data_IF_627164829452
#
_entry.id   IF_627164829452
#
_cell.length_a   1.000
_cell.length_b   1.000
_cell.length_c   1.000
_cell.angle_alpha   90.00
_cell.angle_beta   90.00
_cell.angle_gamma   90.00
#
_symmetry.space_group_name_H-M   'P 1'
#
loop_
_entity.id
_entity.type
_entity.pdbx_description
1 polymer ?
#
# COMPACT_ATOMS: atom_id res chain seq x y z
N UNK A 1 -0.73 -1.75 16.60
CA UNK A 1 -0.66 -0.50 17.10
C UNK A 1 -0.88 1.03 16.03
N UNK A 2 -1.43 1.80 16.25
CA UNK A 2 -2.65 2.79 15.67
C UNK A 2 -1.40 3.57 14.90
N UNK A 3 -1.10 4.04 13.66
CA UNK A 3 -0.08 4.57 13.09
C UNK A 3 -0.63 5.85 12.29
N UNK A 4 0.15 6.98 12.36
CA UNK A 4 -0.40 7.82 11.57
C UNK A 4 0.15 7.56 10.23
N UNK A 5 -0.79 7.40 8.71
CA UNK A 5 -0.30 7.05 7.57
C UNK A 5 -0.45 8.36 6.79
N UNK A 6 -1.07 9.23 6.72
CA UNK A 6 -1.09 10.37 6.44
C UNK A 6 -0.71 11.79 6.80
N UNK A 7 -0.01 12.80 6.26
CA UNK A 7 -0.04 14.06 6.87
C UNK A 7 -1.54 14.79 7.22
N UNK A 8 -1.83 15.94 7.74
CA UNK A 8 -2.93 16.24 8.04
C UNK A 8 -3.60 16.86 6.58
N UNK A 9 -4.49 16.38 6.40
CA UNK A 9 -5.22 17.55 5.23
C UNK A 9 -5.99 18.55 5.55
N UNK A 10 -5.98 19.69 5.30
CA UNK A 10 -6.79 20.53 5.99
C UNK A 10 -8.00 21.47 4.77
N UNK A 11 -9.01 21.56 5.14
CA UNK A 11 -9.87 22.63 4.28
C UNK A 11 -11.16 23.10 4.95
N UNK A 12 -11.37 24.53 4.66
CA UNK A 12 -12.37 25.08 5.56
C UNK A 12 -12.53 25.16 6.75
N UNK A 13 -10.96 24.75 8.00
CA UNK A 13 -10.72 24.43 8.79
C UNK A 13 -10.98 23.15 9.60
N UNK A 14 -11.27 22.39 8.75
CA UNK A 14 -11.10 20.96 9.06
C UNK A 14 -10.11 20.30 8.67
N UNK A 15 -9.63 19.28 9.73
CA UNK A 15 -8.34 18.30 9.27
C UNK A 15 -9.10 17.03 9.53
N UNK A 16 -8.11 16.46 8.43
CA UNK A 16 -8.19 14.90 8.24
C UNK A 16 -6.99 14.33 8.63
N UNK A 17 -7.43 12.97 9.67
CA UNK A 17 -5.92 12.42 9.86
C UNK A 17 -6.53 11.25 9.42
N UNK A 18 -5.64 10.64 8.95
CA UNK A 18 -5.91 8.73 8.75
C UNK A 18 -4.94 8.30 9.15
N UNK A 19 -5.06 7.11 10.27
CA UNK A 19 -4.45 6.12 10.76
C UNK A 19 -4.71 4.86 10.33
N UNK A 20 -3.72 3.88 10.00
CA UNK A 20 -3.94 2.72 9.54
C UNK A 20 -3.34 1.69 11.04
N UNK A 21 -3.83 0.73 10.99
CA UNK A 21 -3.26 -0.18 12.05
C UNK A 21 -2.96 -1.98 11.17
N UNK A 22 -2.24 -2.64 11.56
CA UNK A 22 -1.84 -4.02 10.91
C UNK A 22 -2.59 -5.21 11.60
N UNK A 23 -3.95 -5.85 11.66
CA UNK A 23 -4.36 -6.26 12.35
C UNK A 23 -4.07 -7.54 12.60
N UNK A 24 -3.39 -8.15 11.11
CA UNK A 24 -3.00 -9.77 11.14
C UNK A 24 -2.70 -10.01 9.66
N UNK A 25 -1.85 -11.08 9.56
CA UNK A 25 -1.35 -11.61 8.32
C UNK A 25 -1.50 -13.18 8.36
N UNK A 26 -1.99 -13.72 6.97
CA UNK A 26 -2.46 -14.81 6.94
C UNK A 26 -1.26 -15.37 6.17
N UNK A 27 -0.18 -15.91 6.55
CA UNK A 27 1.07 -16.21 5.58
C UNK A 27 0.31 -17.42 4.48
N UNK A 28 -0.13 -18.32 4.47
CA UNK A 28 -0.49 -19.17 4.15
C UNK A 28 -1.49 -19.06 2.74
N UNK A 29 -2.16 -18.11 2.82
CA UNK A 29 -2.98 -17.26 1.46
C UNK A 29 -2.37 -15.83 1.68
N UNK A 30 -1.63 -15.62 1.71
CA UNK A 30 -0.76 -14.12 1.83
C UNK A 30 -1.73 -12.86 1.44
N UNK A 31 -2.20 -12.52 2.48
CA UNK A 31 -3.12 -11.69 2.75
C UNK A 31 -2.77 -10.79 3.96
N UNK A 32 -2.85 -9.85 3.79
CA UNK A 32 -2.46 -8.40 4.89
C UNK A 32 -4.07 -8.33 5.18
N UNK A 33 -4.77 -8.43 6.91
CA UNK A 33 -5.45 -7.42 7.23
C UNK A 33 -5.14 -6.41 8.12
N UNK A 34 -6.25 -4.99 7.41
CA UNK A 34 -5.46 -3.85 7.98
C UNK A 34 -7.31 -3.07 8.34
N UNK A 35 -6.80 -2.42 8.79
CA UNK A 35 -7.87 -1.08 9.55
C UNK A 35 -7.25 0.48 9.24
N UNK A 36 -8.37 1.26 8.37
CA UNK A 36 -7.70 2.85 8.41
C UNK A 36 -8.83 3.12 9.39
N UNK A 37 -8.37 4.23 9.97
CA UNK A 37 -9.43 5.03 10.54
C UNK A 37 -9.20 6.48 9.84
N UNK A 38 -10.16 6.90 9.58
CA UNK A 38 -9.91 8.28 9.35
C UNK A 38 -11.02 9.37 10.36
N UNK A 39 -10.02 10.04 10.77
CA UNK A 39 -10.82 11.05 12.13
C UNK A 39 -10.22 12.66 11.74
N UNK A 40 -11.94 13.08 11.51
CA UNK A 40 -11.99 14.63 11.30
C UNK A 40 -12.11 15.39 12.50
N UNK A 41 -11.56 16.39 12.22
CA UNK A 41 -11.11 17.63 13.62
C UNK A 41 -12.00 18.89 13.33
N UNK A 42 -12.58 19.33 14.05
CA UNK A 42 -12.83 21.25 13.53
C UNK A 42 -12.30 22.03 14.96
N UNK A 43 -11.61 23.02 14.58
CA UNK A 43 -10.71 23.70 15.96
C UNK A 43 -10.25 22.96 16.67
N UNK A 44 -10.32 21.79 16.13
CA UNK A 44 -9.14 20.77 17.66
C UNK A 44 -10.23 19.86 18.28
N UNK A 45 -11.33 19.86 17.69
CA UNK A 45 -12.46 19.05 18.39
C UNK A 45 -12.46 17.69 17.45
N UNK A 46 -12.68 16.63 17.31
CA UNK A 46 -12.95 15.29 16.65
C UNK A 46 -14.53 15.11 16.70
N UNK A 47 -14.74 15.84 15.35
CA UNK A 47 -16.13 15.61 15.00
C UNK A 47 -16.64 14.17 14.44
N UNK A 48 -15.88 13.66 13.79
CA UNK A 48 -16.30 12.43 13.27
C UNK A 48 -15.30 11.60 13.01
N UNK A 49 -15.46 10.21 13.16
CA UNK A 49 -14.52 9.12 12.83
C UNK A 49 -15.38 7.75 12.09
N UNK A 50 -14.39 7.60 10.83
CA UNK A 50 -14.50 6.50 9.91
C UNK A 50 -13.57 5.49 9.97
N UNK A 51 -14.36 4.01 10.16
CA UNK A 51 -13.27 3.01 9.91
C UNK A 51 -13.87 1.71 8.52
N UNK A 52 -12.43 1.58 7.98
CA UNK A 52 -12.77 0.79 7.13
C UNK A 52 -11.58 -0.48 7.21
N UNK A 53 -11.79 -1.40 7.42
CA UNK A 53 -11.56 -2.44 6.96
C UNK A 53 -10.93 -2.78 5.64
N UNK A 54 -9.43 -3.36 5.47
CA UNK A 54 -9.28 -3.90 4.00
C UNK A 54 -8.46 -5.20 4.91
N UNK A 55 -8.30 -5.57 3.14
CA UNK A 55 -7.60 -7.26 2.95
C UNK A 55 -6.87 -6.69 1.60
N UNK A 56 -5.70 -7.04 1.82
CA UNK A 56 -4.55 -6.91 0.19
C UNK A 56 -3.99 -8.87 0.41
N UNK A 57 -4.03 -8.85 -0.73
CA UNK A 57 -3.43 -9.74 -1.15
C UNK A 57 -1.61 -9.75 -1.52
N UNK A 58 -0.54 -10.27 -1.25
CA UNK A 58 0.87 -10.12 -1.07
C UNK A 58 1.55 -11.22 -1.95
N UNK A 59 2.35 -10.80 -2.73
CA UNK A 59 3.21 -11.98 -3.51
C UNK A 59 4.82 -11.45 -3.68
N UNK A 60 5.23 -12.28 -3.14
CA UNK A 60 6.60 -12.44 -3.64
C UNK A 60 7.26 -12.02 -5.13
N UNK A 61 8.56 -11.13 -5.21
CA UNK A 61 9.39 -11.30 -5.98
C UNK A 61 9.47 -12.64 -7.25
N UNK A 62 9.62 -13.79 -6.97
CA UNK A 62 9.72 -14.89 -7.77
C UNK A 62 8.14 -15.19 -8.29
N UNK A 63 7.27 -14.92 -7.46
CA UNK A 63 5.90 -15.28 -7.71
C UNK A 63 5.20 -14.29 -8.72
N UNK A 64 5.87 -12.73 -8.88
CA UNK A 64 5.07 -12.09 -9.83
C UNK A 64 5.98 -12.23 -11.02
N UNK A 65 6.99 -12.31 -10.67
CA UNK A 65 7.96 -13.05 -12.36
C UNK A 65 7.30 -14.51 -12.99
N UNK A 66 6.70 -15.44 -12.19
CA UNK A 66 6.13 -16.42 -12.63
C UNK A 66 4.74 -16.05 -13.46
N UNK A 67 4.15 -15.15 -12.28
CA UNK A 67 2.76 -14.96 -13.16
C UNK A 67 2.80 -13.88 -14.33
N UNK A 68 3.80 -13.02 -14.97
CA UNK A 68 3.88 -12.40 -15.65
C UNK A 68 4.37 -13.34 -16.84
N UNK A 69 5.39 -13.97 -16.76
CA UNK A 69 5.24 -15.18 -17.74
C UNK A 69 4.51 -16.07 -18.08
N UNK A 70 3.62 -16.60 -17.00
CA UNK A 70 2.61 -17.17 -17.79
C UNK A 70 1.40 -16.16 -18.11
N UNK A 71 1.32 -14.83 -17.63
CA UNK A 71 0.42 -13.76 -18.70
C UNK A 71 1.26 -13.39 -19.66
N UNK A 72 2.07 -14.49 -20.63
CA UNK A 72 2.69 -14.27 -21.90
C UNK A 72 3.23 -12.52 -21.63
N UNK A 73 3.88 -11.74 -20.42
CA UNK A 73 4.29 -10.56 -20.35
C UNK A 73 5.64 -10.93 -20.11
N UNK A 74 6.95 -9.97 -20.33
CA UNK A 74 8.06 -10.07 -19.84
C UNK A 74 8.53 -8.45 -19.75
N UNK A 75 8.99 -8.43 -18.14
CA UNK A 75 9.47 -7.32 -17.37
C UNK A 75 10.92 -7.00 -18.13
N UNK A 76 10.42 -5.51 -18.35
CA UNK A 76 11.53 -4.85 -19.12
C UNK A 76 12.55 -4.15 -18.39
N UNK A 77 12.21 -3.72 -16.88
CA UNK A 77 12.55 -2.31 -16.24
C UNK A 77 12.04 -2.46 -15.12
N UNK A 78 12.54 -2.48 -13.76
CA UNK A 78 12.09 -2.92 -12.57
C UNK A 78 12.95 -2.26 -11.56
N UNK A 79 12.00 -1.14 -10.98
CA UNK A 79 12.50 -0.49 -10.05
C UNK A 79 12.06 -0.45 -8.57
N UNK A 80 12.78 -0.03 -7.26
CA UNK A 80 12.35 0.02 -5.85
C UNK A 80 11.20 1.12 -5.64
N UNK A 81 11.06 1.87 -6.36
CA UNK A 81 10.36 3.46 -6.23
C UNK A 81 10.19 4.40 -7.56
N UNK A 82 9.04 4.98 -7.28
CA UNK A 82 8.53 5.72 -8.74
C UNK A 82 9.56 6.66 -9.13
N UNK A 83 10.67 6.99 -8.17
CA UNK A 83 12.16 7.99 -8.61
C UNK A 83 12.87 6.62 -9.39
N UNK A 84 12.79 5.30 -9.93
CA UNK A 84 13.70 4.69 -10.46
C UNK A 84 14.61 4.42 -9.70
N UNK A 85 14.53 4.42 -8.08
CA UNK A 85 15.26 3.93 -7.24
C UNK A 85 16.05 2.26 -7.72
N UNK A 86 16.45 1.27 -7.42
CA UNK A 86 17.48 -0.13 -7.49
C UNK A 86 15.93 -0.86 -6.97
N UNK A 87 15.73 -1.52 -7.42
CA UNK A 87 14.72 -2.58 -6.91
C UNK A 87 15.75 -3.33 -6.02
N UNK A 88 16.21 -3.48 -4.77
CA UNK A 88 16.73 -4.53 -3.55
C UNK A 88 16.13 -4.94 -2.45
N UNK A 89 16.70 -5.03 -1.40
CA UNK A 89 15.96 -5.56 -0.19
C UNK A 89 15.37 -4.35 0.92
N UNK A 90 15.93 -3.60 0.31
CA UNK A 90 15.61 -2.36 1.06
C UNK A 90 13.96 -1.29 0.73
N UNK A 91 14.05 -1.79 -0.30
CA UNK A 91 13.02 -1.15 -1.38
C UNK A 91 11.65 -1.18 -0.64
N UNK A 92 11.07 -0.22 -0.44
CA UNK A 92 9.67 -0.16 -0.32
C UNK A 92 8.29 -0.84 -1.15
N UNK A 93 8.48 -0.62 -2.30
CA UNK A 93 7.79 -0.86 -3.77
C UNK A 93 8.74 -1.40 -4.60
N UNK A 94 7.98 -2.52 -5.45
CA UNK A 94 8.26 -2.91 -6.42
C UNK A 94 7.34 -2.78 -7.66
N UNK A 95 8.27 -1.96 -8.48
CA UNK A 95 7.70 -1.50 -9.75
C UNK A 95 8.42 -2.25 -11.01
N UNK A 96 7.08 -2.41 -11.85
CA UNK A 96 7.50 -3.06 -13.62
C UNK A 96 7.34 -2.99 -14.26
N UNK A 97 7.93 -2.79 -15.23
CA UNK A 97 7.84 -1.83 -16.47
C UNK A 97 7.41 -3.46 -17.12
N UNK A 98 6.46 -3.33 -18.10
CA UNK A 98 6.00 -4.81 -18.47
C UNK A 98 6.04 -4.77 -20.09
N UNK A 99 6.19 -5.46 -20.56
CA UNK A 99 5.82 -5.79 -22.25
C UNK A 99 4.99 -6.73 -22.52
N UNK A 100 4.44 -7.16 -23.67
CA UNK A 100 4.12 -8.62 -24.31
C UNK A 100 5.30 -9.51 -24.87
N UNK A 101 5.57 -10.73 -24.73
CA UNK A 101 6.62 -11.29 -24.54
C UNK A 101 6.00 -11.97 -26.40
N UNK A 102 7.28 -11.84 -26.74
CA UNK A 102 7.28 -12.21 -28.39
C UNK A 102 6.73 -13.80 -28.90
#
# INVERSE_FOLDING_TARGET
MLELEWPVKSHSGRIVRRYFSKDSVDKINQVFYFTFIFRTYENETLVSEETEALKLSYYAYPQLKALFKLGGLQSVEEYGSFSKAPLNNDAKEMIFLLRRAA
#
